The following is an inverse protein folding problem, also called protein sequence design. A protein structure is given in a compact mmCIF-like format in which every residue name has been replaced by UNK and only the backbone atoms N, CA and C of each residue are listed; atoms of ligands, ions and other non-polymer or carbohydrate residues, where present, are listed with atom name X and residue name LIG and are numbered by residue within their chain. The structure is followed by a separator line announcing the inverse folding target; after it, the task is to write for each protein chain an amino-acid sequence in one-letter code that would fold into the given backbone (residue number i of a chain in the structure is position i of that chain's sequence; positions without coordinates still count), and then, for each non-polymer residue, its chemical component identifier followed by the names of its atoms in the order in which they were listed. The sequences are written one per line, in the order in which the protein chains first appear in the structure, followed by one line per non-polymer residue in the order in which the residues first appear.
data_IF_057148249205
#
_entry.id   IF_057148249205
#
_cell.length_a   1.000
_cell.length_b   1.000
_cell.length_c   1.000
_cell.angle_alpha   90.00
_cell.angle_beta   90.00
_cell.angle_gamma   90.00
#
_symmetry.space_group_name_H-M   'P 1'
#
loop_
_entity.id
_entity.type
_entity.pdbx_description
1 polymer ?
#
# COMPACT_ATOMS: atom_id res chain seq x y z
N UNK A 1 0.51 -10.50 6.48
CA UNK A 1 0.72 -9.30 6.99
C UNK A 1 1.58 -8.46 5.51
N UNK A 2 1.36 -7.30 5.09
CA UNK A 2 2.06 -6.55 4.14
C UNK A 2 2.72 -5.48 4.83
N UNK A 3 4.00 -5.17 4.48
CA UNK A 3 4.49 -3.44 4.97
C UNK A 3 5.18 -3.11 3.73
N UNK A 4 4.94 -1.71 3.53
CA UNK A 4 4.78 -1.02 2.02
C UNK A 4 4.86 0.60 1.93
N UNK A 5 5.22 1.26 1.26
CA UNK A 5 5.13 2.76 1.53
C UNK A 5 3.69 2.88 0.90
N UNK A 6 2.70 3.45 1.49
CA UNK A 6 1.35 3.83 1.19
C UNK A 6 1.20 5.60 0.92
N UNK A 7 0.16 5.22 -0.12
CA UNK A 7 0.07 6.61 -1.01
C UNK A 7 -1.37 6.78 0.08
N UNK A 8 -1.86 7.84 0.47
CA UNK A 8 -2.73 8.75 0.59
C UNK A 8 -3.89 8.62 -0.85
N UNK A 9 -5.55 8.83 -0.53
CA UNK A 9 -6.20 8.80 -1.80
C UNK A 9 -6.15 9.54 -2.42
N UNK A 10 -5.36 10.96 -2.30
CA UNK A 10 -5.20 11.99 -3.36
C UNK A 10 -4.13 11.30 -4.37
N UNK A 11 -3.20 10.34 -4.30
CA UNK A 11 -2.41 9.70 -4.65
C UNK A 11 -0.72 10.32 -5.18
N UNK A 12 -0.71 11.58 -4.27
CA UNK A 12 0.28 12.71 -4.49
C UNK A 12 1.28 12.90 -3.09
N UNK A 13 0.36 11.86 -2.20
CA UNK A 13 1.00 12.04 -0.73
C UNK A 13 0.98 10.60 0.23
N UNK A 14 1.92 10.43 0.66
CA UNK A 14 3.07 11.10 1.31
C UNK A 14 4.16 11.56 0.30
N UNK A 15 4.57 12.48 0.45
CA UNK A 15 5.87 12.75 -0.73
C UNK A 15 6.87 11.17 -0.98
N UNK A 16 7.37 10.88 0.07
CA UNK A 16 8.43 9.04 0.19
C UNK A 16 7.41 8.25 -0.63
N UNK A 17 6.17 7.95 0.14
CA UNK A 17 5.29 7.42 -1.23
C UNK A 17 4.91 7.37 -2.58
N UNK A 18 5.15 8.90 -3.03
CA UNK A 18 5.08 9.24 -3.97
C UNK A 18 6.58 9.28 -5.06
N UNK A 19 7.55 9.02 -4.46
CA UNK A 19 8.44 9.29 -5.04
C UNK A 19 9.06 7.83 -4.99
N UNK A 20 8.80 7.14 -4.48
CA UNK A 20 9.00 5.65 -4.46
C UNK A 20 7.55 5.34 -5.70
N UNK A 21 6.69 5.31 -5.85
CA UNK A 21 6.17 5.61 -7.12
C UNK A 21 6.68 5.93 -8.32
N UNK A 22 7.24 7.02 -8.23
CA UNK A 22 8.55 7.03 -9.61
C UNK A 22 9.25 5.95 -9.94
N UNK A 23 10.02 5.05 -8.95
CA UNK A 23 10.82 4.67 -9.31
C UNK A 23 10.51 3.14 -9.40
N UNK A 24 9.18 2.81 -8.71
CA UNK A 24 8.46 1.64 -9.33
C UNK A 24 8.24 1.90 -11.12
N UNK A 25 7.71 2.69 -11.37
CA UNK A 25 7.85 3.46 -13.14
C UNK A 25 8.86 3.00 -13.41
N UNK A 26 9.71 3.59 -13.09
CA UNK A 26 11.28 3.44 -13.89
C UNK A 26 11.39 1.84 -13.90
N UNK A 27 11.55 1.03 -12.68
CA UNK A 27 12.41 -0.07 -12.46
C UNK A 27 11.52 -1.31 -12.46
N UNK A 28 10.29 -0.91 -12.54
CA UNK A 28 9.24 -2.30 -12.57
C UNK A 28 8.16 -2.52 -13.71
N UNK A 29 7.97 -3.32 -14.49
CA UNK A 29 7.41 -3.62 -15.61
C UNK A 29 6.12 -3.21 -15.22
N UNK A 30 5.44 -3.26 -14.56
CA UNK A 30 4.10 -2.79 -14.07
C UNK A 30 3.96 -1.85 -13.28
N UNK A 31 4.36 -1.92 -11.88
CA UNK A 31 4.47 -2.06 -10.81
C UNK A 31 4.02 -0.05 -10.28
N UNK A 32 3.33 -0.16 -9.00
CA UNK A 32 3.48 1.60 -8.95
C UNK A 32 2.98 1.62 -7.08
N UNK A 33 2.74 2.77 -6.44
CA UNK A 33 2.54 2.33 -4.84
C UNK A 33 1.28 2.69 -5.24
N UNK A 34 0.50 1.87 -3.92
CA UNK A 34 -0.87 1.67 -4.07
C UNK A 34 -1.80 2.11 -2.82
N UNK A 35 -2.70 2.81 -2.67
CA UNK A 35 -3.21 3.28 -1.37
C UNK A 35 -3.65 1.88 -0.35
N UNK A 36 -4.22 2.39 0.77
CA UNK A 36 -4.46 1.13 1.43
C UNK A 36 -5.82 0.71 1.11
N UNK A 37 -6.67 1.69 0.77
CA UNK A 37 -7.76 1.38 -0.07
C UNK A 37 -7.91 0.16 -0.95
N UNK A 38 -6.56 0.60 -2.16
CA UNK A 38 -6.63 -0.50 -3.08
C UNK A 38 -6.29 -1.69 -2.52
N UNK A 39 -4.88 -2.07 -2.05
CA UNK A 39 -4.63 -3.24 -1.46
C UNK A 39 -5.86 -3.93 -0.35
N UNK A 40 -6.90 -3.07 0.35
CA UNK A 40 -7.78 -4.55 0.81
C UNK A 40 -8.86 -4.24 -0.14
N UNK A 41 -8.92 -3.46 -1.12
CA UNK A 41 -10.04 -3.98 -2.25
C UNK A 41 -9.56 -5.34 -3.07
N UNK A 42 -7.87 -5.69 -3.09
CA UNK A 42 -7.52 -6.73 -3.64
C UNK A 42 -7.58 -7.82 -2.69
N UNK A 43 -7.29 -7.80 -1.54
CA UNK A 43 -7.26 -8.62 -0.42
C UNK A 43 -8.80 -8.89 -0.13
N UNK A 44 -9.56 -8.36 -0.02
CA UNK A 44 -11.21 -8.44 0.20
C UNK A 44 -11.50 -9.48 -1.39
N UNK A 45 -11.31 -9.37 -2.06
CA UNK A 45 -11.05 -10.36 -3.24
C UNK A 45 -10.72 -11.32 -3.75
N UNK A 46 -9.65 -11.72 -2.32
CA UNK A 46 -8.77 -12.92 -2.51
C UNK A 46 -9.15 -13.63 -0.74
N UNK A 47 -10.62 -12.79 -0.55
CA UNK A 47 -11.04 -14.05 0.86
C UNK A 47 -10.33 -13.36 1.96
N UNK A 48 -9.49 -12.48 1.78
CA UNK A 48 -9.41 -11.77 3.73
C UNK A 48 -10.27 -10.72 3.85
N UNK A 49 -9.95 -10.45 5.35
CA UNK A 49 -11.03 -9.46 6.19
C UNK A 49 -9.99 -9.54 7.25
N UNK A 50 -10.74 -8.30 8.43
CA UNK A 50 -10.57 -7.92 9.43
C UNK A 50 -9.11 -7.01 9.29
N UNK A 51 -9.19 -5.65 8.77
CA UNK A 51 -7.95 -5.55 8.46
C UNK A 51 -7.45 -4.39 9.61
N UNK A 52 -6.44 -4.55 9.62
CA UNK A 52 -5.91 -3.48 11.20
C UNK A 52 -4.55 -2.68 9.96
N UNK A 53 -4.15 -1.03 10.30
CA UNK A 53 -3.56 -0.84 9.43
C UNK A 53 -2.59 0.00 10.92
N UNK A 54 -0.88 0.26 10.73
CA UNK A 54 -0.30 0.61 11.67
C UNK A 54 0.78 1.14 10.67
N UNK A 55 1.20 2.26 11.19
CA UNK A 55 2.19 2.84 10.75
C UNK A 55 3.84 2.24 11.17
N UNK A 56 4.78 2.30 10.98
CA UNK A 56 6.05 1.45 10.96
C UNK A 56 6.92 2.82 11.68
N UNK A 57 6.88 4.24 10.74
CA UNK A 57 7.57 4.94 11.17
C UNK A 57 8.40 5.27 9.51
N UNK A 58 8.81 6.74 8.94
CA UNK A 58 9.65 6.88 8.13
C UNK A 58 8.98 6.47 6.93
N UNK A 59 8.01 6.65 6.85
CA UNK A 59 7.11 6.77 5.40
C UNK A 59 6.21 5.50 5.04
N UNK A 60 6.70 4.26 6.07
CA UNK A 60 6.34 3.29 5.59
C UNK A 60 5.26 2.47 6.83
N UNK A 61 4.08 1.66 6.35
CA UNK A 61 3.17 1.49 7.33
C UNK A 61 2.98 0.17 6.73
N UNK A 62 1.96 -0.62 7.48
CA UNK A 62 1.43 -2.21 7.26
C UNK A 62 -0.11 -2.20 7.51
N UNK A 63 -0.41 -3.42 6.58
CA UNK A 63 -2.01 -3.77 6.69
C UNK A 63 -1.53 -4.94 6.94
N UNK A 64 -2.29 -5.77 8.06
CA UNK A 64 -2.62 -6.79 8.54
C UNK A 64 -4.12 -7.38 7.89
N UNK A 65 -3.95 -8.58 7.94
CA UNK A 65 -5.65 -8.71 7.29
C UNK A 65 -5.62 -10.66 7.54
N UNK A 66 -7.10 -10.93 7.77
CA UNK A 66 -7.41 -12.32 8.62
C UNK A 66 -7.68 -12.88 7.32
N UNK A 67 -7.60 -14.50 6.90
CA UNK A 67 -8.58 -15.25 5.95
C UNK A 67 -9.54 -15.68 6.71
N UNK A 68 -10.42 -15.42 5.56
CA UNK A 68 -11.87 -16.09 5.84
C UNK A 68 -12.49 -17.54 5.31
#
# INVERSE_FOLDING_TARGET
MLADLFLKNNRTEPLDASLFSLTMLLFAATGRTYTFEETEKLLKKNGFGKFTRFELGQGSSVIEAVKI
#
